data_IF_718798402383
#
_entry.id   IF_718798402383
#
_cell.length_a   1.000
_cell.length_b   1.000
_cell.length_c   1.000
_cell.angle_alpha   90.00
_cell.angle_beta   90.00
_cell.angle_gamma   90.00
#
_symmetry.space_group_name_H-M   'P 1'
#
loop_
_entity.id
_entity.type
_entity.pdbx_description
1 polymer ?
#
# COMPACT_ATOMS: atom_id res chain seq x y z
N UNK A 1 -30.34 14.23 -0.69
CA UNK A 1 -29.89 12.86 -1.32
C UNK A 1 -27.96 12.89 -0.50
N UNK A 2 -28.49 12.55 0.50
CA UNK A 2 -27.33 11.20 1.35
C UNK A 2 -26.75 10.64 0.38
N UNK A 3 -25.18 10.90 0.00
CA UNK A 3 -24.44 9.67 -0.98
C UNK A 3 -24.54 8.42 -0.12
N UNK A 4 -25.04 7.45 -0.08
CA UNK A 4 -24.74 6.29 0.09
C UNK A 4 -23.46 5.82 0.23
N UNK A 5 -23.00 5.56 1.44
CA UNK A 5 -21.16 5.05 1.44
C UNK A 5 -21.50 4.02 0.35
N UNK A 6 -20.62 3.89 -0.41
CA UNK A 6 -20.07 2.74 -1.11
C UNK A 6 -19.45 1.02 0.11
N UNK A 7 -20.23 0.38 -0.17
CA UNK A 7 -19.89 -1.23 0.90
C UNK A 7 -18.48 -1.11 1.26
N UNK A 8 -18.03 -1.57 1.94
CA UNK A 8 -16.95 -1.88 2.07
C UNK A 8 -16.41 -3.29 2.01
N UNK A 9 -16.44 -4.08 0.87
CA UNK A 9 -15.92 -5.53 1.06
C UNK A 9 -14.99 -5.76 1.58
N UNK A 10 -13.65 -5.42 2.05
CA UNK A 10 -12.40 -5.86 2.50
C UNK A 10 -13.20 -6.10 4.22
N UNK A 11 -13.71 -5.63 4.77
CA UNK A 11 -14.85 -5.79 5.78
C UNK A 11 -15.78 -6.67 5.86
N UNK A 12 -16.31 -7.02 4.86
CA UNK A 12 -16.95 -7.79 4.80
C UNK A 12 -16.19 -9.40 4.68
N UNK A 13 -15.42 -9.16 3.87
CA UNK A 13 -15.06 -10.40 3.73
C UNK A 13 -13.79 -10.69 5.19
N UNK A 14 -13.25 -10.06 5.63
CA UNK A 14 -12.70 -9.41 7.06
C UNK A 14 -13.71 -10.52 7.75
N UNK A 15 -14.58 -9.94 8.19
CA UNK A 15 -16.04 -10.49 8.92
C UNK A 15 -16.13 -11.99 8.85
N UNK A 16 -16.48 -12.33 7.63
CA UNK A 16 -17.01 -13.56 6.88
C UNK A 16 -16.25 -14.59 6.91
N UNK A 17 -14.42 -14.22 6.89
CA UNK A 17 -13.49 -15.62 7.29
C UNK A 17 -12.90 -15.62 8.99
N UNK A 18 -13.44 -14.53 9.38
CA UNK A 18 -13.06 -14.70 11.05
C UNK A 18 -14.69 -15.21 11.74
N UNK A 19 -16.00 -15.21 11.12
CA UNK A 19 -16.93 -16.02 11.64
C UNK A 19 -17.16 -17.19 11.08
N UNK A 20 -16.20 -18.10 10.45
CA UNK A 20 -16.51 -19.65 9.64
C UNK A 20 -17.12 -19.12 8.33
N UNK A 21 -17.74 -18.50 8.28
CA UNK A 21 -18.69 -17.88 6.75
C UNK A 21 -18.14 -17.81 5.61
N UNK A 22 -19.12 -17.07 4.63
CA UNK A 22 -18.10 -16.69 3.38
C UNK A 22 -18.98 -15.69 2.85
N UNK A 23 -18.45 -15.11 2.09
CA UNK A 23 -19.10 -14.13 1.10
C UNK A 23 -19.06 -13.86 -0.36
N UNK A 24 -20.12 -13.78 -1.02
CA UNK A 24 -20.47 -13.58 -2.64
C UNK A 24 -21.15 -12.72 -2.67
N UNK A 25 -20.21 -11.82 -3.85
CA UNK A 25 -20.49 -10.70 -4.39
C UNK A 25 -21.95 -10.63 -5.31
N UNK A 26 -22.65 -9.74 -5.63
CA UNK A 26 -23.39 -10.11 -6.60
C UNK A 26 -23.10 -9.82 -7.95
N UNK A 27 -21.99 -9.33 -8.17
CA UNK A 27 -21.46 -9.12 -9.62
C UNK A 27 -21.20 -11.11 -9.91
N UNK A 28 -20.51 -11.14 -8.55
CA UNK A 28 -19.61 -13.19 -8.78
C UNK A 28 -21.01 -13.96 -9.19
N UNK A 29 -22.16 -13.46 -8.90
CA UNK A 29 -23.47 -14.33 -8.74
C UNK A 29 -24.10 -14.20 -10.31
N UNK A 30 -23.62 -13.38 -10.58
CA UNK A 30 -24.24 -12.83 -12.51
C UNK A 30 -23.69 -12.87 -13.87
N UNK A 31 -21.86 -13.52 -13.05
CA UNK A 31 -21.15 -13.79 -13.97
C UNK A 31 -21.96 -15.15 -14.81
N UNK A 32 -21.13 -15.07 -16.02
CA UNK A 32 -21.98 -16.33 -16.55
C UNK A 32 -21.00 -17.97 -16.35
N UNK A 33 -21.76 -18.54 -16.15
CA UNK A 33 -21.37 -20.35 -15.33
C UNK A 33 -21.18 -20.00 -13.91
N UNK A 34 -21.48 -19.31 -13.14
CA UNK A 34 -21.75 -19.24 -11.45
C UNK A 34 -22.27 -19.88 -10.94
N UNK A 35 -23.41 -20.30 -11.26
CA UNK A 35 -24.74 -21.04 -10.76
C UNK A 35 -23.66 -22.43 -9.41
N UNK A 36 -23.38 -23.02 -10.72
CA UNK A 36 -22.68 -24.13 -10.38
C UNK A 36 -21.47 -24.12 -9.30
N UNK A 37 -20.34 -22.75 -9.60
CA UNK A 37 -19.70 -21.85 -8.50
C UNK A 37 -20.59 -21.94 -7.25
N UNK A 38 -21.35 -21.48 -7.46
CA UNK A 38 -22.26 -20.41 -6.04
C UNK A 38 -22.40 -22.24 -4.90
N UNK A 39 -23.31 -22.88 -6.00
CA UNK A 39 -23.81 -24.07 -4.91
C UNK A 39 -22.71 -24.72 -4.57
N UNK A 40 -21.18 -25.17 -5.12
CA UNK A 40 -20.26 -25.78 -4.50
C UNK A 40 -19.65 -24.82 -3.31
N UNK A 41 -19.99 -23.75 -3.28
CA UNK A 41 -19.34 -22.77 -2.17
C UNK A 41 -20.81 -23.07 -0.97
N UNK A 42 -21.71 -22.96 -1.35
CA UNK A 42 -22.81 -23.21 -0.45
C UNK A 42 -22.45 -24.56 0.66
N UNK A 43 -22.33 -25.33 -0.56
CA UNK A 43 -21.74 -27.11 0.39
C UNK A 43 -20.36 -26.90 1.26
N UNK A 44 -21.40 -26.90 2.38
CA UNK A 44 -20.34 -26.64 3.36
C UNK A 44 -19.58 -27.89 3.65
N UNK A 45 -19.52 -29.08 3.05
CA UNK A 45 -19.12 -30.10 2.76
C UNK A 45 -17.71 -30.05 1.91
N UNK A 46 -17.93 -28.97 1.19
CA UNK A 46 -17.07 -29.25 0.10
C UNK A 46 -16.05 -27.16 0.43
N UNK A 47 -16.45 -26.50 1.46
CA UNK A 47 -15.23 -25.79 2.08
C UNK A 47 -13.93 -26.18 2.89
N UNK A 48 -13.02 -25.67 1.96
CA UNK A 48 -11.74 -25.52 2.20
C UNK A 48 -11.04 -24.31 3.13
N UNK A 49 -10.75 -24.54 4.69
CA UNK A 49 -10.59 -23.41 4.78
C UNK A 49 -9.04 -23.32 5.64
N UNK A 50 -8.30 -22.51 5.44
CA UNK A 50 -7.05 -22.21 6.06
C UNK A 50 -7.30 -21.58 7.94
N UNK A 51 -6.85 -21.97 8.56
CA UNK A 51 -7.47 -22.13 9.86
C UNK A 51 -5.87 -20.81 10.59
N UNK A 52 -4.92 -21.41 10.62
CA UNK A 52 -3.75 -20.81 11.12
C UNK A 52 -1.98 -21.22 10.88
N UNK A 53 -1.88 -20.68 11.22
CA UNK A 53 0.14 -21.10 11.03
C UNK A 53 0.45 -21.12 12.21
N UNK A 54 0.60 -21.89 12.95
CA UNK A 54 1.91 -22.27 13.79
C UNK A 54 3.20 -22.57 13.74
N UNK A 55 3.43 -21.17 14.69
CA UNK A 55 5.69 -21.92 14.40
C UNK A 55 5.84 -22.53 15.42
N UNK A 56 6.62 -22.94 14.68
CA UNK A 56 7.74 -23.98 15.90
C UNK A 56 8.93 -23.43 16.40
N UNK A 57 9.24 -23.25 17.33
CA UNK A 57 10.12 -22.30 18.36
C UNK A 57 10.22 -20.62 18.32
N UNK A 58 9.02 -20.14 17.76
CA UNK A 58 8.28 -18.61 17.79
C UNK A 58 9.20 -17.73 17.75
N UNK A 59 10.74 -18.03 17.39
CA UNK A 59 11.60 -16.76 17.60
C UNK A 59 12.01 -16.07 16.21
N UNK A 60 11.79 -16.81 14.98
CA UNK A 60 12.53 -16.77 13.84
C UNK A 60 11.12 -16.09 12.88
N UNK A 61 10.00 -16.50 13.19
CA UNK A 61 9.46 -16.04 12.23
C UNK A 61 8.16 -15.42 12.59
N UNK A 62 7.91 -14.11 12.15
CA UNK A 62 6.55 -13.27 12.56
C UNK A 62 5.67 -12.12 11.24
N UNK A 63 4.75 -11.29 11.68
CA UNK A 63 3.82 -11.43 10.63
C UNK A 63 3.49 -12.10 9.63
N UNK A 64 2.89 -13.03 9.95
CA UNK A 64 2.39 -13.78 8.94
C UNK A 64 1.00 -13.73 8.40
N UNK A 65 1.02 -13.62 7.49
CA UNK A 65 -0.18 -13.81 6.57
C UNK A 65 -1.03 -14.75 5.62
N UNK A 66 -2.34 -14.75 5.57
CA UNK A 66 -3.43 -14.14 6.23
C UNK A 66 -3.28 -15.00 7.45
N UNK A 67 -3.18 -13.74 8.75
CA UNK A 67 -3.37 -13.52 10.61
C UNK A 67 -4.23 -14.49 10.89
N UNK A 68 -5.63 -14.66 10.07
CA UNK A 68 -6.63 -15.52 10.56
C UNK A 68 -7.17 -16.50 9.75
N UNK A 69 -7.84 -17.26 10.37
CA UNK A 69 -8.80 -18.19 9.06
C UNK A 69 -9.53 -17.83 7.76
N UNK A 70 -9.38 -18.01 6.86
CA UNK A 70 -9.64 -17.72 5.51
C UNK A 70 -10.10 -18.86 4.62
N UNK A 71 -11.70 -18.42 4.07
CA UNK A 71 -12.25 -19.32 3.67
C UNK A 71 -11.35 -20.01 1.75
N UNK A 72 -11.16 -20.52 1.49
CA UNK A 72 -10.51 -20.51 0.29
C UNK A 72 -11.49 -21.07 -0.41
N UNK A 73 -11.20 -20.47 -2.15
CA UNK A 73 -12.18 -20.84 -2.82
C UNK A 73 -11.77 -22.33 -3.48
N UNK A 74 -13.16 -22.74 -4.10
CA UNK A 74 -13.51 -24.50 -4.37
C UNK A 74 -12.51 -25.09 -5.38
N UNK A 75 -12.25 -23.80 -6.44
CA UNK A 75 -11.29 -24.13 -7.75
C UNK A 75 -9.99 -23.48 -7.38
N UNK A 76 -9.55 -22.75 -5.89
CA UNK A 76 -8.03 -22.55 -5.88
C UNK A 76 -7.26 -24.01 -6.12
N UNK A 77 -6.28 -23.74 -6.49
CA UNK A 77 -5.47 -24.94 -6.73
C UNK A 77 -3.92 -24.48 -5.80
N UNK A 78 -3.89 -23.08 -5.56
CA UNK A 78 -2.64 -22.44 -4.90
C UNK A 78 -3.37 -21.69 -3.41
N UNK A 79 -2.37 -21.73 -2.57
CA UNK A 79 -2.44 -20.66 -1.22
C UNK A 79 -1.54 -20.75 -1.04
N UNK A 80 -2.11 -18.86 -0.66
CA UNK A 80 -0.28 -18.34 -0.71
C UNK A 80 -0.21 -17.92 0.89
N UNK A 81 0.51 -18.23 1.52
CA UNK A 81 1.40 -17.50 3.12
C UNK A 81 2.47 -16.89 2.89
N UNK A 82 2.35 -15.39 3.07
CA UNK A 82 3.69 -14.90 3.79
C UNK A 82 4.11 -14.25 5.29
N UNK A 83 5.17 -14.49 5.51
CA UNK A 83 5.66 -13.94 6.56
C UNK A 83 7.01 -13.80 6.85
N UNK A 84 7.59 -12.75 7.82
CA UNK A 84 8.69 -12.64 7.60
C UNK A 84 9.53 -13.05 9.04
N UNK A 85 11.05 -13.77 8.19
CA UNK A 85 11.85 -13.96 9.29
C UNK A 85 12.99 -13.64 9.38
N UNK A 86 13.20 -13.44 10.70
CA UNK A 86 14.33 -13.03 11.37
C UNK A 86 15.45 -13.18 11.67
N UNK A 87 15.43 -14.53 11.42
CA UNK A 87 16.74 -15.07 11.49
C UNK A 87 17.80 -15.65 10.52
N UNK A 88 18.79 -15.99 10.16
CA UNK A 88 19.27 -16.23 8.85
C UNK A 88 19.27 -17.80 8.54
N UNK A 89 19.18 -18.62 9.47
CA UNK A 89 19.34 -20.00 9.12
C UNK A 89 18.18 -20.77 8.73
N UNK A 90 17.28 -21.27 9.40
CA UNK A 90 16.23 -22.18 9.37
C UNK A 90 14.61 -22.15 10.01
N UNK A 91 13.26 -22.06 9.45
CA UNK A 91 12.61 -21.74 9.89
C UNK A 91 11.31 -23.38 10.08
N UNK A 92 10.62 -23.65 10.38
CA UNK A 92 9.80 -24.71 10.71
C UNK A 92 8.61 -24.04 11.17
N UNK A 93 7.53 -24.28 10.42
CA UNK A 93 6.09 -24.19 10.23
C UNK A 93 5.23 -24.98 10.40
N UNK A 94 3.84 -24.88 10.84
CA UNK A 94 2.81 -25.59 10.86
C UNK A 94 1.12 -24.95 10.36
N UNK A 95 0.89 -25.31 9.30
CA UNK A 95 0.17 -24.73 8.33
C UNK A 95 -1.26 -25.78 8.29
N UNK A 96 -2.10 -25.12 9.26
CA UNK A 96 -3.31 -25.92 9.29
C UNK A 96 -4.66 -25.81 8.49
N UNK A 97 -5.24 -26.45 7.52
CA UNK A 97 -6.32 -26.50 6.95
C UNK A 97 -7.35 -27.00 7.32
N UNK A 98 -8.64 -26.94 7.25
CA UNK A 98 -10.02 -27.72 7.16
C UNK A 98 -10.45 -28.23 6.07
N UNK A 99 -10.79 -29.44 5.77
CA UNK A 99 -10.78 -29.60 4.04
C UNK A 99 -12.00 -30.89 4.56
N UNK A 100 -13.26 -31.03 3.93
CA UNK A 100 -14.43 -31.80 4.33
C UNK A 100 -14.59 -31.50 5.62
N UNK A 101 -14.71 -30.98 6.10
CA UNK A 101 -14.52 -31.30 7.99
C UNK A 101 -13.39 -31.97 8.49
N UNK A 102 -12.42 -32.40 7.95
CA UNK A 102 -11.44 -33.24 8.60
C UNK A 102 -10.10 -31.88 9.38
N UNK A 103 -9.66 -32.09 9.38
CA UNK A 103 -7.98 -31.57 10.09
C UNK A 103 -6.97 -31.99 9.38
N UNK A 104 -6.16 -30.80 8.54
CA UNK A 104 -5.00 -31.33 7.64
C UNK A 104 -4.09 -30.38 8.27
N UNK A 105 -2.79 -30.56 8.55
CA UNK A 105 -1.71 -30.15 9.03
C UNK A 105 -0.62 -30.78 8.10
N UNK A 106 0.26 -29.31 7.71
CA UNK A 106 1.53 -29.75 6.53
C UNK A 106 2.57 -28.93 7.14
N UNK A 107 3.41 -29.69 7.77
CA UNK A 107 4.72 -29.13 8.20
C UNK A 107 5.40 -28.77 7.28
N UNK A 108 6.12 -27.45 6.97
CA UNK A 108 6.86 -26.86 5.83
C UNK A 108 7.93 -26.83 7.07
N UNK A 109 9.13 -26.80 6.44
CA UNK A 109 10.69 -26.14 6.92
C UNK A 109 11.05 -25.19 5.73
N UNK A 110 11.93 -24.03 6.18
CA UNK A 110 11.74 -23.58 5.14
C UNK A 110 13.71 -22.89 5.58
N UNK A 111 14.25 -22.93 4.48
CA UNK A 111 15.69 -22.56 4.21
C UNK A 111 16.10 -21.67 3.91
N UNK A 112 17.04 -20.62 4.22
CA UNK A 112 17.20 -19.36 3.85
C UNK A 112 18.16 -19.66 2.34
N UNK A 113 19.39 -20.76 2.31
CA UNK A 113 20.15 -21.07 1.62
C UNK A 113 19.46 -21.54 0.25
N UNK A 114 18.19 -22.18 -0.01
CA UNK A 114 17.61 -22.08 -1.22
C UNK A 114 16.63 -20.78 -1.46
N UNK A 115 16.80 -19.80 -1.09
CA UNK A 115 16.16 -18.44 -1.79
C UNK A 115 16.64 -17.95 -2.73
N UNK A 116 16.49 -17.89 -3.86
CA UNK A 116 16.75 -17.35 -5.09
C UNK A 116 17.20 -15.73 -4.54
N UNK A 117 18.07 -15.21 -4.68
CA UNK A 117 17.90 -13.94 -4.11
C UNK A 117 17.59 -12.61 -5.63
N UNK A 118 17.25 -13.38 -6.81
CA UNK A 118 16.79 -12.73 -7.83
C UNK A 118 15.31 -12.08 -7.25
N UNK A 119 14.63 -12.61 -7.06
CA UNK A 119 12.97 -12.30 -6.28
C UNK A 119 12.72 -11.77 -4.96
N UNK A 120 14.00 -11.32 -4.65
CA UNK A 120 13.29 -10.59 -3.41
C UNK A 120 12.65 -9.45 -3.24
N UNK A 121 12.81 -8.48 -4.11
CA UNK A 121 12.00 -6.95 -4.31
C UNK A 121 10.63 -7.79 -4.59
N UNK A 122 10.02 -8.73 -5.78
CA UNK A 122 8.95 -8.86 -5.70
C UNK A 122 8.26 -9.61 -4.44
N UNK A 123 8.64 -10.60 -3.56
CA UNK A 123 8.57 -11.44 -2.32
C UNK A 123 7.94 -9.96 -1.19
N UNK A 124 8.76 -8.73 -0.79
CA UNK A 124 8.80 -7.74 -0.02
C UNK A 124 6.80 -7.02 -0.45
N UNK A 125 7.02 -6.53 -1.79
CA UNK A 125 5.97 -6.37 -2.22
C UNK A 125 4.62 -7.53 -2.22
N UNK A 126 4.54 -8.17 -2.06
CA UNK A 126 3.68 -9.15 -1.92
C UNK A 126 3.36 -9.21 -0.82
N UNK A 127 4.12 -9.51 0.01
CA UNK A 127 4.45 -9.52 1.47
C UNK A 127 3.65 -8.25 2.02
N UNK A 128 3.73 -6.50 1.66
CA UNK A 128 3.53 -5.60 2.23
C UNK A 128 1.75 -5.84 1.91
N UNK A 129 0.99 -6.21 0.60
CA UNK A 129 0.13 -6.00 -0.23
C UNK A 129 -1.11 -6.91 0.83
N UNK A 130 -0.36 -8.25 1.20
CA UNK A 130 -1.17 -8.91 2.07
C UNK A 130 -1.59 -8.53 3.38
N UNK A 131 -0.39 -7.78 3.97
CA UNK A 131 -0.41 -7.17 5.05
C UNK A 131 -1.70 -5.49 5.06
N UNK A 132 -1.38 -4.98 3.99
CA UNK A 132 -2.29 -4.22 3.42
C UNK A 132 -3.83 -4.79 3.82
N UNK A 133 -4.17 -5.84 3.04
CA UNK A 133 -5.69 -5.87 2.58
C UNK A 133 -6.17 -6.30 3.86
N UNK A 134 -5.41 -6.83 4.69
CA UNK A 134 -5.68 -7.17 5.75
C UNK A 134 -6.11 -5.60 6.97
N UNK A 135 -5.41 -4.63 7.04
CA UNK A 135 -5.16 -3.51 7.23
C UNK A 135 -6.54 -2.57 7.11
N UNK A 136 -6.66 -2.82 5.81
CA UNK A 136 -8.12 -2.03 5.16
C UNK A 136 -9.49 -2.23 5.18
N UNK A 137 -9.44 -3.64 5.94
CA UNK A 137 -10.62 -4.04 6.10
C UNK A 137 -11.39 -3.09 7.62
N UNK A 138 -10.32 -2.29 8.38
CA UNK A 138 -10.40 -1.05 9.24
C UNK A 138 -9.58 0.24 8.77
N UNK A 139 -10.24 0.75 7.87
CA UNK A 139 -8.93 1.80 7.44
C UNK A 139 -9.28 3.24 7.75
N UNK A 140 -10.27 3.24 8.95
CA UNK A 140 -9.88 4.92 9.83
C UNK A 140 -9.14 4.69 10.85
N UNK A 141 -8.91 2.73 11.47
CA UNK A 141 -8.30 2.83 12.73
C UNK A 141 -6.72 2.68 12.28
N UNK A 142 -6.36 1.80 10.89
CA UNK A 142 -5.26 1.73 10.54
C UNK A 142 -5.23 2.43 9.76
N UNK A 143 -5.41 3.98 9.34
CA UNK A 143 -5.21 5.30 9.01
C UNK A 143 -3.67 5.19 8.54
N UNK A 144 -2.84 5.90 9.58
CA UNK A 144 -1.55 5.54 9.95
C UNK A 144 -0.30 4.44 9.96
N UNK A 145 -0.77 3.19 9.93
CA UNK A 145 -0.34 1.96 9.08
C UNK A 145 -0.31 2.04 8.06
N UNK A 146 -1.04 2.08 7.82
CA UNK A 146 -1.28 1.83 5.92
C UNK A 146 -0.54 3.00 5.11
N UNK A 147 -0.72 4.34 5.55
CA UNK A 147 0.09 5.13 4.82
C UNK A 147 1.71 4.78 5.17
N UNK A 148 2.36 4.41 6.27
CA UNK A 148 3.44 4.05 6.39
C UNK A 148 4.03 2.99 5.72
N UNK A 149 2.95 1.71 5.15
CA UNK A 149 3.33 0.58 4.52
C UNK A 149 3.30 0.88 2.72
N UNK A 150 2.28 1.64 2.86
CA UNK A 150 2.17 2.28 1.57
C UNK A 150 3.54 2.82 0.78
N UNK A 151 3.76 4.08 2.02
CA UNK A 151 4.83 4.36 1.19
C UNK A 151 6.15 3.90 1.20
N UNK A 152 6.35 3.14 2.55
CA UNK A 152 7.64 2.68 2.38
C UNK A 152 8.04 1.22 1.36
N UNK A 153 6.37 0.77 0.96
CA UNK A 153 7.08 -0.07 -0.93
C UNK A 153 6.19 0.35 -1.41
N UNK A 154 5.88 1.66 -2.17
CA UNK A 154 5.71 2.34 -3.26
C UNK A 154 4.52 1.34 -3.32
N UNK A 155 3.28 1.22 -2.72
CA UNK A 155 2.03 0.69 -2.83
C UNK A 155 1.36 1.82 -2.89
N UNK A 156 -0.37 2.09 -4.00
CA UNK A 156 -1.13 2.73 -4.07
C UNK A 156 -2.23 1.90 -2.80
N UNK A 157 -2.74 2.73 -1.79
CA UNK A 157 -3.63 2.27 -1.00
C UNK A 157 -4.75 3.78 -0.65
N UNK A 158 -5.95 3.67 0.04
CA UNK A 158 -6.72 4.49 0.11
C UNK A 158 -6.72 5.54 0.89
N UNK A 159 -5.11 5.78 1.03
CA UNK A 159 -4.64 7.04 1.55
C UNK A 159 -3.67 7.71 0.73
N UNK A 160 -3.04 6.63 -0.48
CA UNK A 160 -2.01 7.41 -1.19
C UNK A 160 -2.56 7.13 -2.60
N UNK A 161 -1.78 8.26 -3.16
CA UNK A 161 -2.09 8.21 -4.73
C UNK A 161 -0.74 8.52 -5.41
N UNK A 162 -0.56 8.10 -7.24
CA UNK A 162 0.42 8.05 -7.69
C UNK A 162 0.07 9.51 -8.01
N UNK A 163 0.87 10.47 -8.23
CA UNK A 163 0.61 11.63 -9.27
C UNK A 163 2.01 11.13 -10.04
N UNK A 164 1.82 11.24 -11.44
CA UNK A 164 2.63 10.90 -12.32
C UNK A 164 2.89 12.63 -13.78
N UNK A 165 3.75 13.39 -13.57
CA UNK A 165 4.83 14.27 -14.36
C UNK A 165 5.27 14.26 -15.80
N UNK A 166 4.29 14.82 -16.82
CA UNK A 166 5.30 14.30 -18.19
C UNK A 166 5.81 16.01 -18.71
N UNK A 167 4.91 16.65 -18.21
CA UNK A 167 5.53 18.18 -18.84
C UNK A 167 6.11 18.94 -17.86
N UNK A 168 6.71 19.93 -18.91
CA UNK A 168 7.65 20.44 -17.87
C UNK A 168 6.94 21.42 -16.52
N UNK A 169 5.79 21.94 -17.24
CA UNK A 169 4.28 22.76 -16.81
C UNK A 169 3.70 22.10 -15.41
N UNK A 170 3.88 21.07 -15.60
CA UNK A 170 3.24 20.05 -14.68
C UNK A 170 4.51 19.74 -13.20
N UNK A 171 5.66 19.40 -13.79
CA UNK A 171 6.68 19.95 -12.52
C UNK A 171 6.97 21.10 -11.95
N UNK A 172 6.66 22.31 -13.02
CA UNK A 172 6.96 23.83 -12.34
C UNK A 172 5.71 24.31 -11.62
N UNK A 173 4.69 23.42 -11.92
CA UNK A 173 3.14 23.84 -10.79
C UNK A 173 3.28 22.86 -9.69
N UNK A 174 3.64 21.83 -9.58
CA UNK A 174 3.86 21.10 -8.65
C UNK A 174 5.50 21.35 -7.53
N UNK A 175 6.16 21.93 -8.38
CA UNK A 175 7.63 22.13 -7.66
C UNK A 175 8.16 20.95 -7.33
N UNK A 176 8.10 20.19 -8.13
CA UNK A 176 8.44 18.49 -8.44
C UNK A 176 9.94 18.15 -9.28
N UNK A 177 10.83 18.20 -8.60
CA UNK A 177 12.20 18.20 -9.68
C UNK A 177 12.28 16.78 -10.58
N UNK A 178 12.26 17.17 -11.79
CA UNK A 178 11.96 15.34 -12.92
C UNK A 178 13.07 14.52 -12.72
N UNK A 179 13.04 13.33 -12.85
CA UNK A 179 14.31 12.18 -12.36
C UNK A 179 15.41 12.47 -13.24
N UNK A 180 16.31 12.58 -13.12
CA UNK A 180 17.66 12.81 -13.90
C UNK A 180 17.89 11.79 -15.08
N UNK A 181 17.19 10.93 -15.08
CA UNK A 181 16.99 10.06 -16.59
C UNK A 181 16.43 10.97 -17.34
N UNK A 182 15.41 11.78 -17.45
CA UNK A 182 14.93 12.51 -18.33
C UNK A 182 15.96 13.75 -18.63
N UNK A 183 16.80 13.52 -19.34
CA UNK A 183 17.50 14.76 -19.52
C UNK A 183 17.60 16.04 -20.05
N UNK A 184 16.61 16.23 -20.75
CA UNK A 184 16.12 17.03 -21.40
C UNK A 184 15.23 18.08 -20.77
N UNK A 185 14.20 17.14 -20.10
CA UNK A 185 13.11 17.82 -19.20
C UNK A 185 13.57 18.19 -18.38
N UNK A 186 14.37 17.27 -17.19
CA UNK A 186 15.51 17.78 -16.19
C UNK A 186 16.21 19.37 -16.40
N UNK A 187 17.11 19.50 -17.92
CA UNK A 187 17.60 20.55 -17.77
C UNK A 187 16.78 21.73 -18.32
N UNK A 188 15.38 21.50 -18.79
CA UNK A 188 15.00 23.26 -18.77
C UNK A 188 13.95 23.20 -17.64
N UNK A 189 13.94 22.25 -16.34
CA UNK A 189 13.10 22.71 -15.43
C UNK A 189 14.64 23.34 -14.43
N UNK A 190 15.86 22.63 -14.42
CA UNK A 190 16.77 23.65 -13.96
C UNK A 190 17.11 25.08 -14.29
N UNK A 191 17.03 24.81 -16.18
CA UNK A 191 16.99 26.54 -16.09
C UNK A 191 15.94 27.42 -15.95
N UNK A 192 14.38 26.99 -15.86
CA UNK A 192 13.54 27.87 -15.25
C UNK A 192 13.83 27.90 -14.17
N UNK A 193 14.39 27.36 -13.25
CA UNK A 193 15.04 27.47 -11.49
C UNK A 193 15.62 28.38 -11.68
N UNK A 194 16.94 28.40 -12.39
CA UNK A 194 17.99 29.48 -12.28
C UNK A 194 17.32 30.92 -12.87
N UNK A 195 16.68 30.94 -13.61
CA UNK A 195 16.15 32.62 -14.22
C UNK A 195 15.12 33.06 -13.47
N UNK A 196 14.40 31.62 -12.43
CA UNK A 196 13.61 32.06 -11.47
C UNK A 196 13.83 32.70 -10.18
N UNK A 197 15.07 32.05 -9.80
CA UNK A 197 16.16 32.77 -8.60
C UNK A 197 16.92 33.81 -9.29
N UNK A 198 17.13 34.12 -10.42
CA UNK A 198 17.74 34.96 -10.84
C UNK A 198 16.82 37.11 -10.60
N UNK A 199 15.59 36.15 -11.50
CA UNK A 199 14.82 37.66 -11.35
C UNK A 199 14.20 37.89 -9.85
N UNK A 200 13.92 36.76 -9.14
CA UNK A 200 13.69 37.15 -7.54
C UNK A 200 14.60 37.84 -7.16
N UNK A 201 15.95 37.40 -7.26
CA UNK A 201 16.97 38.04 -6.75
C UNK A 201 16.96 39.83 -6.97
N UNK A 202 16.56 39.88 -8.60
CA UNK A 202 16.28 41.23 -8.89
C UNK A 202 15.01 42.01 -8.01
N UNK A 203 14.15 41.55 -8.51
CA UNK A 203 12.76 42.10 -7.75
C UNK A 203 13.04 42.04 -5.99
N UNK A 204 14.34 41.43 -5.34
CA UNK A 204 13.89 42.15 -3.90
C UNK A 204 15.28 42.42 -3.67
N UNK A 205 15.95 42.80 -4.45
CA UNK A 205 17.09 44.34 -4.70
C UNK A 205 16.03 45.97 -5.23
N UNK A 206 15.08 45.86 -6.05
CA UNK A 206 13.89 46.94 -6.42
C UNK A 206 13.69 46.95 -5.34
N UNK A 207 12.90 46.05 -4.69
CA UNK A 207 11.54 46.41 -3.93
C UNK A 207 12.28 46.83 -2.37
N UNK A 208 14.04 46.03 -2.19
CA UNK A 208 14.46 46.67 -1.02
C UNK A 208 14.78 47.96 -1.70
N UNK A 209 15.50 48.94 -2.37
CA UNK A 209 15.75 50.03 -3.02
C UNK A 209 14.34 50.89 -2.72
N UNK A 210 13.52 50.59 -3.16
CA UNK A 210 11.66 51.54 -3.17
C UNK A 210 11.84 51.31 -1.56
N UNK A 211 11.54 50.48 -0.67
CA UNK A 211 11.83 50.75 1.18
C UNK A 211 12.51 51.62 1.52
N UNK A 212 13.72 51.41 0.96
CA UNK A 212 14.62 52.66 1.71
C UNK A 212 14.20 53.94 1.30
N UNK A 213 14.32 54.01 -0.09
CA UNK A 213 13.82 55.57 -0.41
C UNK A 213 12.22 56.14 0.56
N UNK A 214 11.71 54.93 0.80
CA UNK A 214 10.61 55.76 1.48
C UNK A 214 10.52 56.14 2.71
N UNK A 215 11.71 55.05 3.55
CA UNK A 215 11.97 55.19 4.98
C UNK A 215 13.16 56.43 5.10
N UNK A 216 13.66 57.02 4.11
CA UNK A 216 14.50 58.06 4.50
C UNK A 216 13.80 59.41 3.70
N UNK A 217 12.32 59.30 2.92
CA UNK A 217 11.45 60.03 2.60
C UNK A 217 10.95 60.37 4.23
N UNK A 218 10.27 59.58 5.10
CA UNK A 218 9.59 59.37 5.98
C UNK A 218 11.13 59.73 7.36
N UNK A 219 11.82 59.40 7.34
CA UNK A 219 12.68 60.54 8.52
C UNK A 219 13.25 62.17 7.91
N UNK A 220 13.41 62.12 6.49
CA UNK A 220 13.44 63.35 6.46
C UNK A 220 12.06 64.52 6.41
N UNK A 221 10.67 63.58 6.79
CA UNK A 221 9.55 64.19 6.95
C UNK A 221 9.47 64.42 8.09
N UNK A 222 10.02 63.25 9.36
CA UNK A 222 9.77 63.86 11.07
C UNK A 222 10.73 64.99 11.09
N UNK A 223 12.08 65.16 10.72
CA UNK A 223 13.20 65.99 10.96
C UNK A 223 12.47 67.23 10.60
N UNK A 224 11.69 67.33 9.99
CA UNK A 224 10.74 68.94 9.44
C UNK A 224 9.52 68.96 10.23
N UNK A 225 8.85 68.00 11.07
CA UNK A 225 8.04 68.23 11.95
C UNK A 225 8.89 68.88 13.12
#
# INVERSE_FOLDING_TARGET
NAAREPANFSLINYLTNVSGGGYISREKILAQNSANHIVRWIDYKSQRRYLRTDTINNVNVHDIYPSHSVTLEPNAERFILVGKMSSAVSAQIVVSFLISNELHRKEVVIDRVDSTYDNCGLLRRLYAKQMLNELTAFPKINKRHILDIAMKYSIVSDFTSILVLETLQQHIAYNICPHPSRTTLYNHYMNYQHNKKQVDLKNNETKLAAILNLWNARCTWYDKA
#
